data_IF_592769680121
#
_entry.id   IF_592769680121
#
_cell.length_a   1.000
_cell.length_b   1.000
_cell.length_c   1.000
_cell.angle_alpha   90.00
_cell.angle_beta   90.00
_cell.angle_gamma   90.00
#
_symmetry.space_group_name_H-M   'P 1'
#
loop_
_entity.id
_entity.type
_entity.pdbx_description
1 polymer ?
#
# COMPACT_ATOMS: atom_id res chain seq x y z
N UNK A 1 21.28 -27.33 23.94
CA UNK A 1 20.07 -26.90 23.53
C UNK A 1 18.77 -27.22 23.58
N UNK A 2 18.76 -28.32 23.91
CA UNK A 2 17.09 -29.42 23.94
C UNK A 2 16.91 -29.13 25.66
N UNK A 3 17.62 -29.32 26.01
CA UNK A 3 17.73 -29.06 27.68
C UNK A 3 17.00 -27.28 28.44
N UNK A 4 17.74 -26.78 27.16
CA UNK A 4 17.24 -25.36 27.29
C UNK A 4 15.92 -24.94 27.00
N UNK A 5 15.21 -25.60 26.16
CA UNK A 5 13.81 -25.73 25.66
C UNK A 5 12.78 -26.00 26.89
N UNK A 6 13.19 -27.00 26.68
CA UNK A 6 12.30 -27.77 28.72
C UNK A 6 12.74 -26.91 29.76
N UNK A 7 13.68 -26.49 30.20
CA UNK A 7 13.72 -25.20 31.02
C UNK A 7 12.66 -24.01 30.85
N UNK A 8 12.61 -23.66 29.83
CA UNK A 8 11.53 -22.43 29.47
C UNK A 8 9.86 -23.07 29.02
N UNK A 9 9.76 -23.96 29.17
CA UNK A 9 8.28 -24.82 29.33
C UNK A 9 7.79 -24.61 30.67
N UNK A 10 8.85 -25.06 31.55
CA UNK A 10 8.62 -25.52 32.62
C UNK A 10 8.57 -23.90 33.66
N UNK A 11 8.90 -22.71 33.02
CA UNK A 11 8.91 -21.31 33.97
C UNK A 11 7.55 -20.26 32.77
N UNK A 12 6.99 -21.58 32.23
CA UNK A 12 5.74 -20.36 30.94
C UNK A 12 4.86 -19.92 32.41
N UNK A 13 4.96 -18.39 32.27
CA UNK A 13 4.04 -17.59 32.85
C UNK A 13 2.77 -16.92 31.94
N UNK A 14 1.87 -17.00 32.34
CA UNK A 14 0.81 -15.82 32.02
C UNK A 14 0.92 -15.02 31.11
N UNK A 15 2.49 -14.02 31.35
CA UNK A 15 2.90 -13.06 30.52
C UNK A 15 3.40 -14.08 29.44
N UNK A 16 3.86 -14.68 29.06
CA UNK A 16 4.17 -15.39 28.07
C UNK A 16 3.35 -15.61 27.09
N UNK A 17 2.35 -16.81 27.18
CA UNK A 17 1.05 -16.67 26.61
C UNK A 17 0.57 -15.18 26.04
N UNK A 18 0.85 -14.20 27.08
CA UNK A 18 0.18 -12.59 26.42
C UNK A 18 0.91 -12.01 25.11
N UNK A 19 2.31 -12.47 25.55
CA UNK A 19 3.63 -12.28 24.59
C UNK A 19 3.37 -12.56 23.13
N UNK A 20 3.10 -13.66 23.50
CA UNK A 20 3.14 -14.93 21.95
C UNK A 20 1.99 -14.42 21.12
N UNK A 21 0.76 -14.41 22.10
CA UNK A 21 -0.39 -13.72 21.52
C UNK A 21 -0.34 -12.59 20.87
N UNK A 22 -0.04 -11.58 21.74
CA UNK A 22 0.78 -10.08 20.90
C UNK A 22 1.53 -9.65 19.54
N UNK A 23 2.31 -11.19 19.74
CA UNK A 23 3.68 -11.33 18.46
C UNK A 23 2.25 -11.81 17.34
N UNK A 24 1.51 -12.41 17.56
CA UNK A 24 1.16 -13.20 16.95
C UNK A 24 -0.08 -12.45 16.11
N UNK A 25 -0.85 -11.91 16.62
CA UNK A 25 -1.69 -10.69 16.07
C UNK A 25 -1.21 -9.83 15.42
N UNK A 26 -0.07 -9.37 15.44
CA UNK A 26 1.03 -8.35 15.13
C UNK A 26 1.53 -8.77 13.93
N UNK A 27 2.20 -10.55 13.20
CA UNK A 27 2.79 -11.18 12.57
C UNK A 27 1.53 -11.34 11.51
N UNK A 28 0.60 -11.78 12.31
CA UNK A 28 -0.84 -12.47 11.40
C UNK A 28 -1.19 -10.71 10.95
N UNK A 29 -1.54 -9.68 11.48
CA UNK A 29 -1.41 -8.72 10.90
C UNK A 29 -0.74 -7.80 9.74
N UNK A 30 0.14 -7.86 9.98
CA UNK A 30 1.31 -7.76 8.90
C UNK A 30 1.59 -8.93 8.03
N UNK A 31 1.15 -10.30 7.83
CA UNK A 31 1.22 -10.81 6.71
C UNK A 31 0.03 -10.79 6.15
N UNK A 32 -1.22 -10.63 6.32
CA UNK A 32 -2.36 -10.61 6.00
C UNK A 32 -2.18 -9.23 5.08
N UNK A 33 -1.72 -7.78 5.79
CA UNK A 33 -1.06 -6.69 4.73
C UNK A 33 -0.19 -7.10 3.43
N UNK A 34 0.53 -8.34 3.38
CA UNK A 34 1.41 -8.60 2.41
C UNK A 34 0.59 -9.59 1.07
N UNK A 35 -0.54 -10.61 1.81
CA UNK A 35 -0.48 -11.68 1.24
C UNK A 35 -1.34 -11.16 -0.40
N UNK A 36 -2.05 -10.15 -0.62
CA UNK A 36 -2.70 -9.46 -1.87
C UNK A 36 -1.72 -8.80 -2.61
N UNK A 37 -0.89 -8.64 -1.92
CA UNK A 37 0.28 -7.36 -2.82
C UNK A 37 1.23 -8.20 -3.64
N UNK A 38 1.86 -7.30 -4.79
CA UNK A 38 3.00 -7.55 -5.34
C UNK A 38 4.59 -8.29 -4.26
N UNK A 39 4.24 -7.15 -3.28
CA UNK A 39 5.85 -7.86 -1.86
C UNK A 39 5.36 -9.07 -1.68
N UNK A 40 4.55 -9.81 -2.01
CA UNK A 40 3.85 -11.22 -1.32
C UNK A 40 5.26 -12.09 -2.31
N UNK A 41 4.84 -12.19 -3.70
CA UNK A 41 5.73 -12.29 -4.83
C UNK A 41 7.30 -12.54 -4.61
N UNK A 42 7.68 -10.94 -4.24
CA UNK A 42 8.77 -10.50 -3.96
C UNK A 42 9.20 -11.45 -2.84
N UNK A 43 8.49 -11.37 -2.07
CA UNK A 43 9.11 -12.42 -0.53
C UNK A 43 9.08 -13.21 -0.65
N UNK A 44 8.54 -14.49 -1.29
CA UNK A 44 8.78 -15.40 -1.59
C UNK A 44 10.25 -15.49 -2.71
N UNK A 45 10.45 -15.15 -3.39
CA UNK A 45 11.37 -15.03 -4.46
C UNK A 45 12.50 -14.79 -3.86
N UNK A 46 12.66 -13.58 -2.75
CA UNK A 46 13.57 -13.49 -1.46
C UNK A 46 13.80 -14.25 -0.94
N UNK A 47 12.64 -15.26 -0.26
CA UNK A 47 13.13 -16.78 1.00
C UNK A 47 13.75 -17.71 0.04
N UNK A 48 13.46 -17.87 -1.31
CA UNK A 48 13.75 -18.81 -2.41
C UNK A 48 15.65 -18.60 -2.49
N UNK A 49 15.74 -17.48 -2.68
CA UNK A 49 17.56 -16.64 -2.72
C UNK A 49 18.18 -17.18 -1.50
N UNK A 50 17.65 -16.26 -0.86
CA UNK A 50 18.12 -16.79 0.68
C UNK A 50 18.24 -18.45 1.08
N UNK A 51 17.16 -19.26 0.72
CA UNK A 51 17.43 -20.69 0.58
C UNK A 51 18.47 -21.10 0.15
N UNK A 52 18.90 -21.01 -1.23
CA UNK A 52 19.61 -21.31 -2.23
C UNK A 52 21.58 -20.98 -1.80
N UNK A 53 21.49 -19.62 -1.15
CA UNK A 53 22.12 -18.96 -0.05
C UNK A 53 22.43 -19.86 1.09
N UNK A 54 22.10 -20.30 1.57
CA UNK A 54 21.97 -21.31 2.96
C UNK A 54 22.51 -22.29 2.61
N UNK A 55 22.05 -23.38 1.38
CA UNK A 55 22.06 -24.59 1.41
C UNK A 55 23.36 -24.58 0.50
N UNK A 56 23.62 -23.80 -0.54
CA UNK A 56 25.02 -23.69 -1.16
C UNK A 56 26.36 -23.41 -0.10
N UNK A 57 26.14 -22.88 0.90
CA UNK A 57 27.48 -22.72 2.24
C UNK A 57 27.04 -23.68 2.64
N UNK A 58 25.67 -24.60 3.10
CA UNK A 58 25.91 -25.52 3.79
C UNK A 58 26.62 -26.69 3.02
N UNK A 59 26.12 -27.35 1.51
CA UNK A 59 26.81 -28.17 0.90
C UNK A 59 28.56 -27.75 0.34
N UNK A 60 29.04 -26.45 1.01
CA UNK A 60 30.26 -26.25 0.80
C UNK A 60 30.78 -25.89 -0.77
N UNK A 61 29.61 -25.73 -1.63
CA UNK A 61 29.83 -25.27 -2.90
C UNK A 61 30.57 -23.94 -3.34
N UNK A 62 31.54 -24.01 -3.26
CA UNK A 62 32.41 -22.79 -3.37
C UNK A 62 32.32 -21.93 -4.51
N UNK A 63 32.26 -22.08 -5.34
CA UNK A 63 31.50 -21.61 -7.15
C UNK A 63 30.54 -21.68 -7.05
N UNK A 64 29.63 -21.51 -6.64
CA UNK A 64 28.23 -21.63 -6.68
C UNK A 64 27.91 -20.59 -5.53
N UNK A 65 28.06 -20.78 -4.19
CA UNK A 65 27.92 -19.97 -3.21
C UNK A 65 28.72 -18.58 -3.46
N UNK A 66 29.59 -18.08 -3.91
CA UNK A 66 30.17 -16.81 -4.42
C UNK A 66 29.75 -16.18 -5.43
N UNK A 67 28.71 -17.12 -6.35
CA UNK A 67 27.99 -16.58 -7.53
C UNK A 67 26.67 -16.15 -6.50
N UNK A 68 26.09 -16.62 -6.07
CA UNK A 68 24.76 -16.20 -5.43
C UNK A 68 25.15 -14.60 -4.49
N UNK A 69 25.81 -15.22 -3.98
CA UNK A 69 26.92 -14.30 -2.94
C UNK A 69 27.13 -12.69 -3.75
N UNK A 70 27.60 -12.36 -4.72
CA UNK A 70 27.74 -11.41 -5.97
C UNK A 70 26.31 -11.56 -6.17
N UNK A 71 25.61 -11.99 -7.12
CA UNK A 71 24.16 -11.71 -7.43
C UNK A 71 23.15 -11.10 -6.20
N UNK A 72 23.74 -11.48 -4.90
CA UNK A 72 22.32 -10.90 -3.80
C UNK A 72 22.78 -9.92 -3.83
N UNK A 73 23.92 -8.96 -3.72
CA UNK A 73 24.80 -8.25 -3.52
C UNK A 73 24.17 -6.80 -4.61
N UNK A 74 23.98 -7.34 -5.89
CA UNK A 74 23.14 -6.68 -7.00
C UNK A 74 21.46 -6.61 -6.51
N UNK A 75 21.20 -7.77 -6.65
CA UNK A 75 19.88 -8.01 -6.23
C UNK A 75 19.19 -7.03 -4.93
N UNK A 76 20.07 -6.74 -4.08
CA UNK A 76 19.76 -5.93 -2.99
C UNK A 76 19.38 -4.41 -3.77
N UNK A 77 20.07 -3.97 -4.16
CA UNK A 77 19.92 -2.74 -5.19
C UNK A 77 18.60 -2.47 -5.93
N UNK A 78 18.75 -3.74 -6.49
CA UNK A 78 17.74 -3.60 -7.71
C UNK A 78 16.25 -3.36 -6.86
N UNK A 79 16.14 -3.96 -5.77
CA UNK A 79 15.29 -4.24 -4.73
C UNK A 79 14.81 -2.82 -4.08
N UNK A 80 15.57 -1.84 -3.82
CA UNK A 80 15.77 -0.67 -3.00
C UNK A 80 14.81 0.52 -4.21
N UNK A 81 16.07 -0.14 -5.51
CA UNK A 81 14.93 0.78 -6.58
C UNK A 81 13.66 0.37 -6.90
N UNK A 82 13.44 -0.84 -7.03
CA UNK A 82 11.66 -1.46 -7.62
C UNK A 82 10.69 -0.77 -6.44
N UNK A 83 11.04 -0.84 -5.13
CA UNK A 83 10.50 -0.15 -3.81
C UNK A 83 10.52 0.96 -3.61
N UNK A 84 11.40 1.91 -4.79
CA UNK A 84 11.29 3.59 -4.62
C UNK A 84 10.27 3.99 -4.14
N UNK A 85 9.10 3.41 -4.69
CA UNK A 85 7.78 4.24 -4.88
C UNK A 85 7.50 4.13 -3.57
N UNK A 86 6.91 2.31 -3.26
CA UNK A 86 6.51 1.84 -1.93
C UNK A 86 7.05 3.13 -1.00
N UNK A 87 8.13 3.24 -0.73
CA UNK A 87 8.68 3.77 0.19
C UNK A 87 8.20 5.09 0.48
N UNK A 88 8.51 6.01 -0.47
CA UNK A 88 7.76 6.90 -0.88
C UNK A 88 6.68 7.20 -0.42
N UNK A 89 5.97 6.48 -0.96
CA UNK A 89 4.01 6.24 -0.58
C UNK A 89 4.07 6.23 0.75
N UNK A 90 4.60 5.07 1.52
CA UNK A 90 4.40 4.89 3.23
C UNK A 90 5.13 6.18 4.20
N UNK A 91 6.27 7.11 3.50
CA UNK A 91 6.63 8.03 4.08
C UNK A 91 5.69 9.62 3.56
N UNK A 92 4.96 9.20 2.77
CA UNK A 92 3.60 10.53 2.22
C UNK A 92 2.75 10.13 3.30
N UNK A 93 1.97 9.37 3.47
CA UNK A 93 1.04 8.66 4.02
C UNK A 93 1.59 9.15 5.72
N UNK A 94 2.86 8.37 6.39
CA UNK A 94 3.18 8.88 8.11
C UNK A 94 3.21 10.67 7.96
N UNK A 95 3.43 11.06 7.53
CA UNK A 95 3.76 12.56 7.45
C UNK A 95 2.05 13.13 7.09
N UNK A 96 0.97 12.84 6.21
CA UNK A 96 -0.21 13.37 6.42
C UNK A 96 -1.35 13.47 7.71
N UNK A 97 -1.09 12.02 8.19
CA UNK A 97 -2.10 11.47 9.48
C UNK A 97 -1.65 12.53 10.48
N UNK A 98 -0.65 13.69 10.47
CA UNK A 98 -1.14 14.07 11.82
C UNK A 98 -1.34 15.63 11.98
N UNK A 99 -1.19 16.53 10.06
CA UNK A 99 -1.58 17.59 9.56
C UNK A 99 -3.15 18.13 9.84
N UNK A 100 -4.23 16.80 9.38
CA UNK A 100 -5.46 17.48 9.06
C UNK A 100 -5.83 17.44 10.40
N UNK A 101 -6.02 18.96 10.88
CA UNK A 101 -7.23 18.88 11.53
C UNK A 101 -8.90 19.18 11.08
N UNK A 102 -9.88 19.01 11.62
CA UNK A 102 -11.54 18.71 11.28
C UNK A 102 -11.76 20.49 10.78
N UNK A 103 -11.50 20.71 9.46
CA UNK A 103 -12.26 21.60 8.99
C UNK A 103 -13.21 21.73 8.35
N UNK A 104 -14.68 21.68 9.53
CA UNK A 104 -15.64 21.63 8.19
C UNK A 104 -16.34 20.60 8.39
N UNK A 105 -17.35 19.37 9.35
CA UNK A 105 -18.03 18.74 8.75
C UNK A 105 -19.20 18.99 7.69
N UNK A 106 -19.83 20.55 8.28
CA UNK A 106 -21.01 20.85 7.40
C UNK A 106 -20.66 20.81 6.26
N UNK A 107 -19.12 21.76 5.49
CA UNK A 107 -18.83 21.83 4.13
C UNK A 107 -18.77 20.35 3.36
N UNK A 108 -18.73 19.50 4.36
CA UNK A 108 -18.95 18.09 3.57
C UNK A 108 -19.81 17.17 3.02
N UNK A 109 -21.30 17.60 4.08
CA UNK A 109 -22.72 17.19 3.65
C UNK A 109 -23.13 18.05 2.27
N UNK A 110 -22.48 19.33 2.09
CA UNK A 110 -23.50 19.79 0.67
C UNK A 110 -22.33 19.23 -0.19
N UNK A 111 -21.21 18.85 -0.24
CA UNK A 111 -20.28 18.73 -1.05
C UNK A 111 -20.58 17.19 -1.70
N UNK A 112 -21.07 16.42 -0.83
CA UNK A 112 -21.72 14.86 -1.14
C UNK A 112 -23.00 15.37 -1.46
N UNK A 113 -23.92 15.88 -1.09
CA UNK A 113 -25.26 16.42 -1.80
C UNK A 113 -24.58 16.53 -3.41
N UNK A 114 -23.60 17.44 -4.23
CA UNK A 114 -23.55 17.79 -4.79
C UNK A 114 -23.22 16.65 -5.94
N UNK A 115 -22.11 16.23 -5.74
CA UNK A 115 -21.46 15.07 -5.56
C UNK A 115 -22.75 13.50 -6.31
N UNK A 116 -23.73 13.46 -5.09
CA UNK A 116 -24.61 12.50 -5.43
C UNK A 116 -25.90 13.24 -6.70
N UNK A 117 -25.96 13.98 -6.45
CA UNK A 117 -26.91 14.99 -7.68
C UNK A 117 -25.86 14.45 -8.73
N UNK A 118 -24.49 14.86 -9.31
CA UNK A 118 -23.87 14.68 -10.10
C UNK A 118 -23.99 13.21 -11.02
N UNK A 119 -23.71 12.22 -9.98
CA UNK A 119 -23.96 11.02 -10.44
C UNK A 119 -24.84 10.17 -10.72
N UNK A 120 -25.92 11.15 -10.14
CA UNK A 120 -27.77 10.51 -10.67
C UNK A 120 -28.23 11.09 -11.52
N UNK A 121 -27.62 12.11 -12.21
CA UNK A 121 -27.90 13.05 -13.80
C UNK A 121 -26.88 12.07 -14.64
N UNK A 122 -25.54 11.67 -14.93
CA UNK A 122 -24.88 10.95 -15.01
C UNK A 122 -25.20 9.44 -15.24
N UNK A 123 -25.93 9.05 -14.46
CA UNK A 123 -26.24 7.68 -14.40
C UNK A 123 -27.36 7.78 -15.57
N UNK A 124 -28.52 8.93 -15.26
CA UNK A 124 -29.59 8.63 -16.16
C UNK A 124 -29.15 9.14 -17.44
N UNK A 125 -28.43 9.93 -17.71
CA UNK A 125 -27.88 10.02 -19.16
C UNK A 125 -27.06 9.03 -20.11
N UNK A 126 -26.44 8.00 -19.38
CA UNK A 126 -25.73 6.77 -19.47
C UNK A 126 -24.44 7.03 -20.08
N UNK A 127 -24.21 8.58 -18.73
CA UNK A 127 -22.90 8.64 -19.07
C UNK A 127 -21.69 7.86 -18.27
N UNK A 128 -20.14 7.55 -19.18
CA UNK A 128 -19.63 7.28 -17.87
C UNK A 128 -18.62 8.01 -17.04
N UNK A 129 -18.57 7.50 -16.06
CA UNK A 129 -17.58 8.66 -14.66
C UNK A 129 -16.84 7.55 -13.59
N UNK A 130 -15.23 8.20 -13.76
CA UNK A 130 -14.94 7.50 -12.55
C UNK A 130 -14.25 8.97 -11.75
N UNK A 131 -14.78 8.84 -10.84
CA UNK A 131 -14.45 9.33 -9.59
C UNK A 131 -13.72 9.02 -8.36
N UNK A 132 -12.64 9.33 -7.67
CA UNK A 132 -11.65 9.06 -6.96
C UNK A 132 -11.68 9.44 -5.47
N UNK A 133 -12.21 9.15 -4.39
CA UNK A 133 -12.12 10.07 -3.15
C UNK A 133 -10.77 9.73 -2.47
N UNK A 134 -9.69 11.31 -2.72
CA UNK A 134 -8.82 10.95 -1.64
C UNK A 134 -9.32 10.90 0.29
N UNK A 135 -9.11 9.68 0.95
CA UNK A 135 -9.25 9.27 1.93
C UNK A 135 -8.04 9.85 3.07
N UNK A 136 -7.45 8.60 3.46
CA UNK A 136 -5.85 8.82 4.45
C UNK A 136 -5.01 8.32 3.43
N UNK A 137 -5.17 7.93 2.34
CA UNK A 137 -3.89 7.51 1.62
C UNK A 137 -4.05 8.85 0.74
N UNK A 138 -3.02 9.73 0.35
CA UNK A 138 -3.09 10.57 -0.49
C UNK A 138 -2.93 9.95 -1.87
N UNK A 139 -3.92 11.07 -3.12
CA UNK A 139 -3.73 10.16 -4.44
C UNK A 139 -3.09 11.69 -5.01
N UNK A 140 -2.29 12.18 -4.68
CA UNK A 140 -1.70 12.94 -5.52
C UNK A 140 -0.83 12.46 -6.28
N UNK A 141 -0.12 11.36 -6.07
CA UNK A 141 1.16 10.92 -7.44
C UNK A 141 0.22 10.70 -8.45
N UNK A 142 -1.03 9.95 -8.24
CA UNK A 142 -2.07 10.48 -9.80
C UNK A 142 -2.72 11.69 -10.16
N UNK A 143 -3.12 12.35 -9.44
CA UNK A 143 -3.67 13.74 -9.35
C UNK A 143 -2.81 14.26 -10.17
N UNK A 144 -1.42 14.30 -9.87
CA UNK A 144 -0.21 15.46 -10.39
C UNK A 144 0.45 14.77 -12.06
N UNK A 145 -0.48 13.94 -12.51
CA UNK A 145 -0.93 13.33 -14.29
C UNK A 145 -1.74 14.34 -14.97
N UNK A 146 -2.86 14.65 -14.54
CA UNK A 146 -3.90 15.27 -14.98
C UNK A 146 -4.00 16.99 -14.79
N UNK A 147 -4.67 17.12 -15.52
CA UNK A 147 -5.15 18.62 -15.51
C UNK A 147 -5.55 18.94 -13.84
N UNK A 148 -4.76 19.99 -13.44
CA UNK A 148 -4.56 20.65 -12.31
C UNK A 148 -6.13 21.48 -12.13
N UNK A 149 -7.05 21.31 -11.63
CA UNK A 149 -8.76 21.96 -11.32
C UNK A 149 -8.35 22.31 -9.76
N UNK A 150 -8.06 23.66 -8.93
CA UNK A 150 -8.68 24.65 -8.44
C UNK A 150 -9.84 25.00 -7.92
N UNK A 151 -10.99 24.29 -8.14
CA UNK A 151 -12.18 24.04 -8.18
C UNK A 151 -13.04 23.32 -7.22
N UNK A 152 -13.79 24.28 -7.05
CA UNK A 152 -14.79 24.08 -5.15
C UNK A 152 -15.98 22.95 -6.24
N UNK A 153 -15.68 21.88 -5.46
CA UNK A 153 -16.62 20.35 -6.17
C UNK A 153 -18.46 21.50 -6.21
N UNK A 154 -18.79 21.11 -7.52
CA UNK A 154 -20.30 21.42 -7.51
C UNK A 154 -20.96 20.10 -8.68
N UNK A 155 -22.08 20.19 -8.82
CA UNK A 155 -23.12 19.42 -9.61
C UNK A 155 -22.48 19.69 -10.97
N UNK A 156 -22.47 20.72 -11.89
CA UNK A 156 -22.39 21.52 -12.88
C UNK A 156 -20.99 21.25 -13.60
N UNK A 157 -19.92 21.36 -12.31
CA UNK A 157 -19.07 21.15 -12.51
C UNK A 157 -18.40 19.66 -13.01
N UNK A 158 -18.81 18.90 -12.20
CA UNK A 158 -18.81 17.33 -12.48
C UNK A 158 -19.62 16.96 -13.78
N UNK A 159 -20.55 17.28 -13.95
CA UNK A 159 -21.56 16.98 -15.33
C UNK A 159 -20.36 17.33 -16.51
N UNK A 160 -19.91 18.83 -16.35
CA UNK A 160 -19.09 18.97 -17.90
C UNK A 160 -17.94 18.53 -17.91
N UNK A 161 -17.37 18.24 -16.86
CA UNK A 161 -15.95 17.50 -16.78
C UNK A 161 -16.27 15.69 -17.60
N UNK A 162 -17.54 15.07 -17.19
CA UNK A 162 -17.92 13.98 -18.11
C UNK A 162 -18.62 13.77 -18.97
N UNK A 163 -18.59 14.99 -19.55
CA UNK A 163 -19.73 15.25 -20.72
C UNK A 163 -19.07 14.91 -21.85
N UNK A 164 -19.57 13.94 -22.73
CA UNK A 164 -19.30 13.19 -23.81
C UNK A 164 -18.23 14.29 -25.02
N UNK A 165 -17.11 13.74 -24.82
CA UNK A 165 -16.41 14.81 -25.78
C UNK A 165 -15.69 16.06 -25.81
N UNK A 166 -15.95 16.64 -23.95
CA UNK A 166 -15.01 16.88 -23.90
C UNK A 166 -13.82 16.67 -23.37
N UNK A 167 -12.40 17.42 -23.41
CA UNK A 167 -11.01 17.07 -23.35
C UNK A 167 -10.53 16.26 -22.28
N UNK A 168 -11.84 16.71 -21.30
CA UNK A 168 -11.49 16.11 -19.97
C UNK A 168 -12.09 14.96 -19.36
N UNK A 169 -13.23 14.13 -20.28
CA UNK A 169 -13.60 13.16 -20.29
C UNK A 169 -12.93 11.81 -20.08
N UNK A 170 -12.14 11.98 -20.60
CA UNK A 170 -10.95 10.76 -20.58
C UNK A 170 -10.06 10.48 -19.75
N UNK A 171 -10.59 10.03 -18.33
CA UNK A 171 -9.85 10.14 -17.11
C UNK A 171 -10.55 9.57 -15.89
N UNK A 172 -9.83 10.25 -14.87
CA UNK A 172 -10.53 9.90 -13.59
C UNK A 172 -10.35 11.39 -12.96
N UNK A 173 -11.44 12.06 -11.99
CA UNK A 173 -11.56 12.87 -11.19
C UNK A 173 -11.26 12.70 -9.98
N UNK A 174 -10.32 13.49 -9.17
CA UNK A 174 -9.79 13.09 -7.81
C UNK A 174 -9.45 14.24 -7.18
#
# INVERSE_FOLDING_TARGET
MFTRLLNAVDHFTWVDGLDILVVAIILYSFLRLIKDTRAYQMAIGLAMIGLFYTMTGWAKLTVSHRLIQSFTTYMIIAIIVLFQGEIRRLLSGLGSRWFRRPFTLRSLEEKLEDLFLAVEYLSQKKVGALIALEKDISLKLYADRGTRLDATLSKDLLVNIFFPHSPLHDGAVI
#
